data_IF_927292114372
#
_entry.id   IF_927292114372
#
_cell.length_a   1.000
_cell.length_b   1.000
_cell.length_c   1.000
_cell.angle_alpha   90.00
_cell.angle_beta   90.00
_cell.angle_gamma   90.00
#
_symmetry.space_group_name_H-M   'P 1'
#
loop_
_entity.id
_entity.type
_entity.pdbx_description
1 polymer ?
#
# COMPACT_ATOMS: atom_id res chain seq x y z
N UNK A 1 -5.38 14.95 -30.82
CA UNK A 1 -5.26 15.94 -30.77
C UNK A 1 -5.82 15.83 -28.96
N UNK A 2 -4.96 15.59 -28.11
CA UNK A 2 -5.10 14.62 -26.70
C UNK A 2 -4.39 14.64 -25.83
N UNK A 3 -3.12 15.05 -26.15
CA UNK A 3 -2.34 15.62 -24.67
C UNK A 3 -2.61 16.87 -24.43
N UNK A 4 -2.47 17.83 -25.44
CA UNK A 4 -2.30 19.09 -24.72
C UNK A 4 -3.65 19.69 -24.30
N UNK A 5 -5.11 18.80 -24.75
CA UNK A 5 -5.98 19.37 -24.28
C UNK A 5 -5.88 18.63 -22.65
N UNK A 6 -5.99 17.65 -22.12
CA UNK A 6 -5.71 16.85 -20.96
C UNK A 6 -4.60 17.62 -20.08
N UNK A 7 -3.67 18.27 -20.42
CA UNK A 7 -2.95 18.99 -19.66
C UNK A 7 -3.63 20.46 -19.53
N UNK A 8 -4.23 20.87 -20.61
CA UNK A 8 -4.81 22.08 -20.53
C UNK A 8 -6.23 21.84 -19.28
N UNK A 9 -6.65 20.74 -19.28
CA UNK A 9 -7.76 21.02 -18.58
C UNK A 9 -7.78 20.94 -16.78
N UNK A 10 -6.32 19.80 -16.19
CA UNK A 10 -6.18 19.43 -15.07
C UNK A 10 -5.26 20.84 -15.02
N UNK A 11 -4.72 21.60 -15.69
CA UNK A 11 -4.37 22.99 -15.07
C UNK A 11 -5.07 24.01 -15.06
N UNK A 12 -6.38 24.01 -15.71
CA UNK A 12 -7.57 25.06 -15.56
C UNK A 12 -8.17 24.34 -14.31
N UNK A 13 -8.97 22.95 -14.24
CA UNK A 13 -9.41 22.68 -12.86
C UNK A 13 -8.24 22.95 -11.76
N UNK A 14 -6.77 22.67 -11.74
CA UNK A 14 -5.84 22.78 -10.66
C UNK A 14 -6.05 24.52 -10.13
N UNK A 15 -5.74 25.02 -10.98
CA UNK A 15 -6.02 26.75 -10.91
C UNK A 15 -7.62 27.40 -10.72
N UNK A 16 -8.77 26.95 -10.78
CA UNK A 16 -9.83 26.90 -10.24
C UNK A 16 -9.89 27.00 -8.88
N UNK A 17 -9.54 24.96 -8.79
CA UNK A 17 -9.39 24.70 -6.91
C UNK A 17 -8.90 26.00 -6.29
N UNK A 18 -7.01 26.16 -6.36
CA UNK A 18 -6.44 26.95 -5.60
C UNK A 18 -6.74 28.50 -5.90
N UNK A 19 -7.92 28.76 -6.49
CA UNK A 19 -8.44 30.07 -6.53
C UNK A 19 -9.52 30.26 -5.73
N UNK A 20 -10.64 29.37 -5.69
CA UNK A 20 -11.45 29.01 -4.88
C UNK A 20 -10.92 28.58 -3.31
N UNK A 21 -10.12 27.82 -2.77
CA UNK A 21 -10.13 28.11 -2.05
C UNK A 21 -8.90 29.19 -0.81
N UNK A 22 -8.12 29.97 -1.94
CA UNK A 22 -7.38 31.08 -1.45
C UNK A 22 -8.51 31.71 -0.72
N UNK A 23 -10.01 32.08 -1.59
CA UNK A 23 -11.04 32.65 -0.93
C UNK A 23 -11.53 32.38 0.17
N UNK A 24 -12.21 30.77 0.21
CA UNK A 24 -12.28 30.87 1.65
C UNK A 24 -11.53 30.53 2.85
N UNK A 25 -9.91 30.99 2.65
CA UNK A 25 -9.22 30.61 3.84
C UNK A 25 -9.09 32.52 4.56
N UNK A 26 -9.42 33.29 3.52
CA UNK A 26 -9.40 34.68 3.91
C UNK A 26 -11.14 35.20 4.99
N UNK A 27 -11.72 34.30 4.89
CA UNK A 27 -12.60 34.09 5.54
C UNK A 27 -13.13 33.28 6.50
N UNK A 28 -12.21 32.67 7.02
CA UNK A 28 -12.14 31.64 8.35
C UNK A 28 -11.21 32.91 9.48
N UNK A 29 -11.37 32.47 10.98
CA UNK A 29 -11.37 33.88 11.62
C UNK A 29 -10.50 32.88 12.67
N UNK A 30 -9.97 31.55 12.37
CA UNK A 30 -9.23 30.95 12.93
C UNK A 30 -7.72 30.72 13.08
N UNK A 31 -6.73 30.53 14.31
CA UNK A 31 -5.36 30.35 13.99
C UNK A 31 -4.81 29.11 13.27
N UNK A 32 -4.67 29.49 11.74
CA UNK A 32 -4.34 28.42 10.82
C UNK A 32 -2.58 27.41 11.64
N UNK A 33 -1.83 28.02 12.53
CA UNK A 33 -1.25 27.85 13.01
C UNK A 33 -1.48 26.37 13.43
N UNK A 34 -2.09 26.21 14.06
CA UNK A 34 -2.68 24.45 14.30
C UNK A 34 -3.28 23.81 13.69
N UNK A 35 -3.56 24.33 11.99
CA UNK A 35 -4.75 23.24 11.57
C UNK A 35 -3.83 23.11 10.36
N UNK A 36 -3.71 21.30 10.10
CA UNK A 36 -3.00 20.63 8.64
C UNK A 36 -4.36 20.72 7.52
N UNK A 37 -4.31 21.33 6.52
CA UNK A 37 -5.54 20.69 5.46
C UNK A 37 -4.97 20.21 4.69
N UNK A 38 -5.68 19.12 4.15
CA UNK A 38 -5.49 17.89 3.64
C UNK A 38 -6.58 17.46 2.42
N UNK A 39 -6.16 16.89 1.33
CA UNK A 39 -6.70 16.23 0.44
C UNK A 39 -6.06 15.53 -0.66
N UNK A 40 -7.34 14.80 -1.50
CA UNK A 40 -7.33 13.58 -1.91
C UNK A 40 -6.15 13.94 -3.24
N UNK A 41 -4.99 13.40 -2.73
CA UNK A 41 -3.79 13.54 -4.28
C UNK A 41 -3.28 11.60 -4.20
N UNK A 42 -3.56 11.32 -5.12
CA UNK A 42 -3.05 10.12 -5.70
C UNK A 42 -1.82 10.14 -5.91
N UNK A 43 -0.90 8.95 -5.03
CA UNK A 43 1.05 9.29 -4.98
C UNK A 43 1.65 9.66 -5.94
N UNK A 44 1.40 8.94 -7.31
CA UNK A 44 1.64 9.12 -8.65
C UNK A 44 1.93 10.60 -8.99
N UNK A 45 0.74 11.49 -8.63
CA UNK A 45 0.46 13.03 -8.72
C UNK A 45 1.25 13.92 -7.44
N UNK A 46 2.06 13.32 -6.48
CA UNK A 46 1.95 14.01 -5.35
C UNK A 46 3.44 14.80 -5.04
N UNK A 47 4.30 14.16 -6.36
CA UNK A 47 5.43 14.64 -6.39
C UNK A 47 5.32 16.16 -7.42
N UNK A 48 4.77 16.05 -8.60
CA UNK A 48 4.76 16.68 -9.54
C UNK A 48 3.36 18.29 -8.82
N UNK A 49 2.44 17.79 -7.93
CA UNK A 49 2.09 18.68 -7.30
C UNK A 49 2.72 20.00 -6.43
N UNK A 50 3.67 19.37 -5.64
CA UNK A 50 4.56 19.61 -5.00
C UNK A 50 5.41 20.65 -5.55
N UNK A 51 5.76 19.95 -6.57
CA UNK A 51 6.91 20.92 -7.37
C UNK A 51 6.35 22.37 -7.99
N UNK A 52 5.00 21.97 -8.41
CA UNK A 52 4.08 22.85 -8.58
C UNK A 52 3.64 23.77 -7.47
N UNK A 53 3.47 23.58 -6.24
CA UNK A 53 3.11 24.59 -5.17
C UNK A 53 1.72 24.07 -5.43
N UNK A 54 1.02 23.21 -5.78
CA UNK A 54 -0.73 22.86 -6.05
C UNK A 54 -1.01 22.37 -3.99
N UNK A 55 0.72 22.13 -3.58
CA UNK A 55 -0.14 21.24 -2.15
C UNK A 55 1.34 21.33 -1.51
N UNK A 56 1.58 21.45 -0.07
CA UNK A 56 2.94 21.81 0.58
C UNK A 56 3.41 20.54 0.81
N UNK A 57 3.00 19.60 1.19
CA UNK A 57 3.40 18.27 1.33
C UNK A 57 2.60 16.95 0.41
N UNK A 58 2.77 15.97 1.06
CA UNK A 58 1.86 14.39 0.52
C UNK A 58 2.50 13.63 1.66
N UNK A 59 1.31 12.30 1.79
CA UNK A 59 1.87 11.43 2.38
C UNK A 59 1.65 10.21 2.04
N UNK A 60 2.89 9.63 1.48
CA UNK A 60 3.19 8.73 0.62
C UNK A 60 3.46 7.21 0.94
N UNK A 61 3.73 6.68 -0.50
CA UNK A 61 4.43 4.86 0.13
C UNK A 61 5.58 5.29 -1.08
N UNK A 62 6.70 4.25 -1.08
CA UNK A 62 7.71 3.83 -1.80
C UNK A 62 6.94 3.26 -3.20
N UNK A 63 7.30 4.11 -4.26
CA UNK A 63 8.30 4.57 -4.83
C UNK A 63 8.29 5.84 -4.22
N UNK A 64 6.80 6.24 -4.49
CA UNK A 64 6.50 8.18 -4.72
C UNK A 64 7.06 8.98 -3.50
N UNK A 65 7.96 8.41 -2.57
CA UNK A 65 8.56 8.62 -1.51
C UNK A 65 9.76 9.50 -1.47
N UNK A 66 10.48 8.52 -2.23
CA UNK A 66 12.31 8.61 -2.80
C UNK A 66 11.88 9.49 -3.83
N UNK A 67 10.84 9.33 -4.79
CA UNK A 67 10.84 9.79 -5.80
C UNK A 67 10.39 11.84 -6.20
N UNK A 68 9.80 11.80 -5.44
CA UNK A 68 9.95 13.14 -4.61
C UNK A 68 11.05 13.44 -3.95
N UNK A 69 11.65 12.95 -3.22
CA UNK A 69 12.79 13.63 -2.55
C UNK A 69 14.07 13.37 -3.65
N UNK A 70 14.60 12.83 -4.54
CA UNK A 70 15.16 12.71 -5.77
C UNK A 70 14.73 13.95 -7.22
N UNK A 71 13.47 14.01 -6.95
CA UNK A 71 13.53 15.59 -7.99
C UNK A 71 14.18 16.77 -7.28
N UNK A 72 14.19 16.84 -5.34
CA UNK A 72 15.23 17.94 -5.45
C UNK A 72 13.88 19.20 -4.95
N UNK A 73 12.64 18.46 -5.17
CA UNK A 73 11.84 19.55 -4.69
C UNK A 73 11.43 19.40 -3.67
N UNK A 74 11.56 18.33 -2.75
CA UNK A 74 11.39 17.90 -1.67
C UNK A 74 11.95 16.73 -0.42
N UNK A 75 11.63 17.02 0.77
CA UNK A 75 12.40 16.00 1.35
C UNK A 75 11.54 15.46 2.58
N UNK A 76 12.14 14.52 3.38
CA UNK A 76 10.76 13.69 4.18
C UNK A 76 11.08 14.81 5.61
N UNK A 77 9.74 15.32 5.80
CA UNK A 77 10.31 15.59 7.57
C UNK A 77 9.91 14.10 8.13
N UNK A 78 9.28 13.27 8.16
CA UNK A 78 8.91 12.30 8.87
C UNK A 78 9.31 11.05 8.29
N UNK A 79 10.00 9.96 8.48
CA UNK A 79 9.48 8.48 8.30
C UNK A 79 8.84 7.90 8.88
N UNK A 80 7.48 7.01 8.30
CA UNK A 80 6.47 6.21 8.98
C UNK A 80 7.17 5.56 9.85
N UNK A 81 8.22 4.34 9.77
CA UNK A 81 8.61 4.25 10.99
C UNK A 81 9.87 4.31 12.01
N UNK A 82 10.08 5.81 11.71
CA UNK A 82 10.47 6.94 12.94
C UNK A 82 9.23 7.33 14.36
N UNK A 83 7.92 7.15 13.40
CA UNK A 83 6.71 7.20 14.21
C UNK A 83 6.16 5.79 14.58
N UNK A 84 5.79 5.34 13.94
CA UNK A 84 5.48 3.79 14.11
C UNK A 84 6.47 3.02 13.30
N UNK A 85 7.67 2.14 14.48
CA UNK A 85 8.39 1.65 14.43
C UNK A 85 8.02 0.36 13.75
N UNK A 86 8.27 -0.38 12.63
CA UNK A 86 8.02 -1.58 12.20
C UNK A 86 6.51 -1.83 11.80
N UNK A 87 5.43 -0.56 11.68
CA UNK A 87 4.27 -1.06 11.51
C UNK A 87 4.04 -1.67 10.32
N UNK A 88 3.15 -2.78 10.33
CA UNK A 88 2.84 -3.22 9.07
C UNK A 88 2.27 -2.34 8.19
N UNK A 89 2.25 -2.37 6.66
CA UNK A 89 2.12 -1.80 5.50
C UNK A 89 0.66 -2.54 4.82
N UNK A 90 1.27 -3.21 3.36
CA UNK A 90 1.08 -4.30 2.58
C UNK A 90 0.98 -5.46 3.66
N UNK A 91 -0.44 -6.29 2.75
CA UNK A 91 -0.67 -7.57 3.24
C UNK A 91 -1.16 -8.32 1.91
N UNK A 92 -1.35 -9.54 1.94
CA UNK A 92 -1.88 -10.47 0.93
C UNK A 92 -3.21 -11.13 1.70
N UNK A 93 -4.21 -10.54 0.83
CA UNK A 93 -5.15 -10.93 1.29
C UNK A 93 -6.23 -11.72 0.27
N UNK A 94 -6.87 -12.76 1.09
CA UNK A 94 -7.65 -13.96 0.12
C UNK A 94 -9.16 -13.50 0.56
N UNK A 95 -10.17 -13.71 -0.71
CA UNK A 95 -11.44 -14.46 0.17
C UNK A 95 -11.76 -15.26 0.71
N UNK A 96 -12.30 -15.41 1.58
CA UNK A 96 -12.70 -16.52 2.95
C UNK A 96 -13.01 -17.85 2.26
N UNK A 97 -14.29 -17.56 1.39
CA UNK A 97 -14.96 -18.59 0.87
C UNK A 97 -13.83 -19.13 -0.23
N UNK A 98 -13.41 -18.24 -0.89
CA UNK A 98 -12.33 -19.12 -2.31
C UNK A 98 -11.30 -19.90 -1.41
N UNK A 99 -11.03 -19.25 -0.06
CA UNK A 99 -9.75 -19.65 0.31
C UNK A 99 -9.89 -21.29 1.49
N UNK A 100 -11.54 -21.47 1.82
CA UNK A 100 -11.99 -23.04 2.32
C UNK A 100 -12.26 -23.70 1.34
N UNK A 101 -12.56 -23.36 -0.23
CA UNK A 101 -12.48 -24.13 -1.37
C UNK A 101 -11.44 -24.33 -1.84
N UNK A 102 -10.24 -23.77 -1.80
CA UNK A 102 -9.00 -23.72 -2.73
C UNK A 102 -7.84 -23.72 -1.36
N UNK A 103 -8.12 -24.52 -0.72
CA UNK A 103 -6.58 -24.10 0.22
C UNK A 103 -4.79 -24.51 -0.38
N UNK A 104 -4.85 -25.37 -1.11
CA UNK A 104 -4.34 -25.73 -1.39
C UNK A 104 -3.44 -24.81 -2.65
N UNK A 105 -4.44 -24.05 -3.52
CA UNK A 105 -4.21 -23.10 -4.33
C UNK A 105 -3.53 -21.98 -4.10
N UNK A 106 -4.39 -21.34 -2.28
CA UNK A 106 -3.82 -20.44 -1.84
C UNK A 106 -2.70 -20.42 -1.51
N UNK A 107 -2.23 -21.90 -0.37
CA UNK A 107 -1.25 -21.83 -0.13
C UNK A 107 0.08 -21.88 -1.25
N UNK A 108 -0.26 -22.36 -2.56
CA UNK A 108 0.87 -22.39 -3.16
C UNK A 108 1.09 -21.08 -3.89
N UNK A 109 0.03 -20.01 -3.59
CA UNK A 109 0.01 -18.67 -4.20
C UNK A 109 1.34 -18.46 -3.20
N UNK A 110 1.23 -18.49 -2.26
CA UNK A 110 1.93 -18.11 -1.09
C UNK A 110 3.45 -18.52 -0.88
N UNK A 111 3.33 -19.77 -1.79
CA UNK A 111 4.58 -20.20 -1.79
C UNK A 111 5.51 -19.61 -2.79
N UNK A 112 4.52 -19.31 -3.66
CA UNK A 112 5.65 -18.06 -4.77
C UNK A 112 5.79 -17.17 -4.36
N UNK A 113 5.10 -16.28 -3.08
CA UNK A 113 4.99 -15.24 -2.75
C UNK A 113 6.55 -14.86 -2.04
N UNK A 114 6.53 -16.01 -0.97
CA UNK A 114 7.64 -16.23 -0.26
C UNK A 114 8.83 -16.37 -1.16
N UNK A 115 8.63 -17.58 -1.86
CA UNK A 115 10.02 -17.68 -2.84
C UNK A 115 10.53 -16.26 -3.25
N UNK A 116 9.76 -15.67 -4.34
CA UNK A 116 10.36 -13.79 -4.16
C UNK A 116 10.37 -13.02 -3.43
N UNK A 117 9.92 -13.47 -2.01
CA UNK A 117 10.46 -12.33 -1.10
C UNK A 117 11.47 -12.39 -0.99
N UNK A 118 12.26 -14.24 -0.40
CA UNK A 118 13.65 -14.92 -0.13
C UNK A 118 14.20 -13.89 -0.88
N UNK A 119 14.20 -14.47 -2.60
CA UNK A 119 15.26 -14.06 -3.60
C UNK A 119 15.51 -12.64 -3.65
N UNK A 120 14.32 -11.46 -3.39
CA UNK A 120 14.37 -10.17 -3.10
C UNK A 120 15.51 -10.28 -1.90
N UNK A 121 15.31 -10.76 -0.59
CA UNK A 121 16.54 -10.25 0.64
C UNK A 121 17.46 -10.78 0.10
N UNK A 122 18.07 -12.03 -0.69
CA UNK A 122 19.27 -12.51 -0.92
C UNK A 122 19.83 -11.81 -1.78
N UNK A 123 19.14 -11.24 -2.29
CA UNK A 123 19.39 -10.74 -4.10
C UNK A 123 19.99 -8.84 -3.53
N UNK A 124 19.76 -8.57 -2.27
CA UNK A 124 19.64 -6.97 -1.67
C UNK A 124 21.07 -7.00 -1.07
N UNK A 125 21.39 -8.07 -0.11
CA UNK A 125 21.79 -8.75 0.98
C UNK A 125 23.26 -9.13 -0.12
N UNK A 126 23.50 -9.22 -0.85
CA UNK A 126 24.43 -9.86 -1.94
C UNK A 126 24.73 -8.90 -3.50
N UNK A 127 24.44 -7.38 -2.94
CA UNK A 127 24.24 -6.56 -4.22
C UNK A 127 25.72 -6.42 -5.13
N UNK A 128 26.65 -6.83 -4.37
CA UNK A 128 27.72 -6.15 -4.81
C UNK A 128 28.20 -7.89 -5.11
N UNK A 129 28.42 -8.85 -4.61
CA UNK A 129 28.66 -10.26 -4.92
C UNK A 129 28.00 -10.67 -6.50
N UNK A 130 26.44 -10.86 -6.58
CA UNK A 130 25.78 -10.80 -7.65
C UNK A 130 24.95 -9.49 -8.17
N UNK A 131 25.63 -8.71 -8.11
CA UNK A 131 25.61 -7.64 -9.16
C UNK A 131 24.49 -7.72 -10.29
N UNK A 132 24.34 -8.67 -10.71
CA UNK A 132 23.51 -8.92 -11.77
C UNK A 132 21.97 -9.28 -11.65
N UNK A 133 22.18 -9.84 -10.47
CA UNK A 133 20.48 -9.91 -9.83
C UNK A 133 19.85 -8.75 -9.52
N UNK A 134 21.29 -7.69 -8.27
CA UNK A 134 20.80 -6.28 -8.09
C UNK A 134 20.09 -5.65 -9.78
N UNK A 135 21.10 -5.77 -10.46
CA UNK A 135 20.48 -5.02 -11.59
C UNK A 135 19.15 -5.33 -11.84
N UNK A 136 18.83 -6.58 -12.30
CA UNK A 136 17.18 -7.12 -12.55
C UNK A 136 16.42 -6.73 -11.95
N UNK A 137 16.71 -6.59 -10.71
CA UNK A 137 15.61 -6.01 -9.36
C UNK A 137 15.49 -5.04 -9.80
N UNK A 138 16.50 -4.06 -9.98
CA UNK A 138 15.81 -2.62 -10.17
C UNK A 138 15.57 -2.19 -11.72
N UNK A 139 15.63 -3.01 -12.79
CA UNK A 139 15.23 -3.06 -13.51
C UNK A 139 13.48 -3.92 -13.55
N UNK A 140 13.40 -4.70 -12.91
CA UNK A 140 11.56 -4.75 -12.82
C UNK A 140 10.94 -3.84 -11.79
N UNK A 141 11.81 -3.39 -10.49
CA UNK A 141 11.01 -2.12 -9.75
C UNK A 141 11.17 -0.80 -10.91
N UNK A 142 11.81 -0.28 -11.58
CA UNK A 142 11.86 0.81 -12.53
C UNK A 142 10.45 0.49 -13.63
N UNK A 143 10.86 -0.72 -14.21
CA UNK A 143 9.31 -1.22 -15.31
C UNK A 143 7.79 -1.18 -14.46
N UNK A 144 7.85 -1.50 -13.74
CA UNK A 144 6.67 -1.93 -12.66
C UNK A 144 6.26 -0.57 -12.08
N UNK A 145 7.31 0.63 -11.47
CA UNK A 145 6.93 1.82 -11.23
C UNK A 145 6.77 3.32 -11.81
N UNK A 146 7.44 2.54 -13.12
CA UNK A 146 7.60 3.55 -13.99
C UNK A 146 8.61 5.02 -13.69
N UNK A 147 9.30 4.30 -12.82
CA UNK A 147 10.71 5.05 -12.06
C UNK A 147 12.33 4.78 -12.80
N UNK A 148 12.84 5.76 -12.55
CA UNK A 148 14.43 5.35 -12.51
C UNK A 148 15.12 4.55 -11.49
N UNK A 149 15.76 3.39 -12.54
CA UNK A 149 16.57 2.55 -11.48
C UNK A 149 16.89 3.62 -9.68
N UNK A 150 17.72 4.36 -9.61
CA UNK A 150 18.13 5.01 -8.78
C UNK A 150 16.73 5.53 -7.75
N UNK A 151 15.46 5.44 -8.25
CA UNK A 151 14.57 5.65 -7.30
C UNK A 151 14.50 4.42 -6.54
N UNK A 152 14.26 3.33 -7.50
CA UNK A 152 14.18 2.05 -6.80
C UNK A 152 14.86 2.03 -5.51
N UNK A 153 16.34 2.03 -6.21
CA UNK A 153 17.18 1.93 -5.18
C UNK A 153 16.87 2.50 -3.94
N UNK A 154 17.24 3.84 -4.12
CA UNK A 154 16.66 4.88 -2.74
C UNK A 154 15.06 3.89 -1.69
N UNK A 155 13.99 3.49 -2.42
CA UNK A 155 13.21 2.91 -1.93
C UNK A 155 13.46 1.48 -1.27
N UNK A 156 14.15 0.87 -1.59
CA UNK A 156 14.44 -0.13 -0.71
C UNK A 156 15.50 -0.10 0.33
N UNK A 157 15.67 1.19 0.74
CA UNK A 157 16.28 1.68 2.00
C UNK A 157 15.08 2.22 3.24
N UNK A 158 13.85 2.51 2.71
CA UNK A 158 12.92 2.74 3.24
C UNK A 158 11.50 2.12 3.77
N UNK A 159 11.80 0.72 3.35
CA UNK A 159 11.05 -0.76 3.46
C UNK A 159 11.32 -1.52 3.82
N UNK A 160 11.49 -2.71 5.06
CA UNK A 160 11.66 -3.88 5.02
C UNK A 160 10.09 -5.06 4.14
N UNK A 161 10.80 -5.70 3.04
CA UNK A 161 9.71 -7.39 2.66
C UNK A 161 9.57 -7.61 3.67
N UNK A 162 8.91 -8.92 3.60
CA UNK A 162 8.57 -9.92 4.96
C UNK A 162 7.79 -10.51 4.30
N UNK A 163 7.10 -11.74 4.97
CA UNK A 163 6.04 -12.67 4.89
C UNK A 163 5.49 -13.51 5.84
N UNK A 164 5.80 -13.13 6.95
CA UNK A 164 5.70 -13.73 8.14
C UNK A 164 4.29 -13.21 9.18
N UNK A 165 3.37 -13.93 9.56
CA UNK A 165 2.02 -13.54 10.86
C UNK A 165 3.00 -13.62 11.78
N UNK A 166 2.78 -12.84 12.11
CA UNK A 166 3.34 -12.79 14.06
C UNK A 166 2.01 -12.09 15.17
N UNK A 167 2.34 -12.16 16.00
CA UNK A 167 2.32 -11.46 17.31
C UNK A 167 2.03 -10.08 16.80
N UNK A 168 3.73 -9.02 16.16
CA UNK A 168 3.16 -7.88 16.39
C UNK A 168 2.23 -7.31 15.37
N UNK A 169 2.64 -8.23 14.21
CA UNK A 169 1.45 -7.74 12.97
C UNK A 169 0.31 -7.82 13.73
N UNK A 170 -0.75 -8.27 14.52
CA UNK A 170 -1.88 -8.58 15.37
C UNK A 170 -1.73 -7.24 16.48
N UNK A 171 -1.06 -7.21 17.09
CA UNK A 171 -1.20 -6.09 17.77
C UNK A 171 -0.88 -4.93 16.81
N UNK A 172 -0.23 -4.84 16.15
CA UNK A 172 -0.71 -3.28 14.74
C UNK A 172 -1.95 -3.10 14.56
N UNK A 173 -2.33 -4.34 13.98
CA UNK A 173 -3.74 -3.93 13.38
C UNK A 173 -4.85 -3.89 14.51
N UNK A 174 -4.71 -4.41 15.66
CA UNK A 174 -5.61 -4.20 16.76
C UNK A 174 -5.93 -2.66 16.97
N UNK A 175 -4.45 -1.94 16.90
CA UNK A 175 -4.32 -0.81 17.23
C UNK A 175 -4.87 -0.06 16.20
N UNK A 176 -4.40 -0.10 15.09
CA UNK A 176 -5.18 0.29 14.17
C UNK A 176 -6.73 0.46 13.68
N UNK A 177 -7.42 -0.63 14.16
CA UNK A 177 -9.07 -0.89 13.91
C UNK A 177 -9.57 -0.07 15.24
N UNK A 178 -8.73 0.14 16.32
CA UNK A 178 -9.34 0.98 17.39
C UNK A 178 -8.70 2.59 16.88
N UNK A 179 -7.90 2.84 16.53
CA UNK A 179 -7.50 4.17 15.90
C UNK A 179 -9.00 4.84 14.95
N UNK A 180 -9.45 3.74 13.75
CA UNK A 180 -10.64 3.80 12.89
C UNK A 180 -11.63 4.10 13.71
N UNK A 181 -11.99 3.38 14.87
CA UNK A 181 -12.96 3.67 15.43
C UNK A 181 -12.78 4.76 16.39
N UNK A 182 -11.91 4.80 17.22
CA UNK A 182 -11.92 6.37 17.35
C UNK A 182 -11.52 8.03 16.67
N UNK A 183 -11.00 7.55 15.61
CA UNK A 183 -11.18 8.56 14.38
C UNK A 183 -12.72 8.49 13.61
N UNK A 184 -13.39 8.00 13.98
CA UNK A 184 -14.96 7.88 13.00
C UNK A 184 -14.64 7.39 11.50
N UNK A 185 -14.06 6.60 11.74
CA UNK A 185 -13.68 5.82 10.06
C UNK A 185 -14.18 4.25 9.92
N UNK A 186 -14.86 3.95 10.56
CA UNK A 186 -15.82 2.64 10.69
C UNK A 186 -17.27 3.69 10.48
N UNK A 187 -18.39 2.96 9.52
CA UNK A 187 -19.74 3.60 9.62
C UNK A 187 -20.63 3.89 10.70
N UNK A 188 -20.86 3.05 11.55
CA UNK A 188 -21.11 2.59 12.60
C UNK A 188 -20.31 2.69 13.65
N UNK A 189 -18.88 3.11 13.91
CA UNK A 189 -17.80 3.03 15.10
C UNK A 189 -17.78 1.97 15.57
N UNK A 190 -17.31 1.79 16.66
CA UNK A 190 -17.58 0.02 17.34
C UNK A 190 -18.49 -1.02 16.81
N UNK A 191 -19.26 -0.52 16.61
CA UNK A 191 -20.89 -1.67 16.26
C UNK A 191 -20.66 -1.95 15.06
N UNK A 192 -19.61 -1.71 14.12
CA UNK A 192 -19.26 -2.45 12.70
C UNK A 192 -18.65 -3.61 13.05
N UNK A 193 -17.73 -4.16 14.39
CA UNK A 193 -17.06 -4.85 14.87
C UNK A 193 -18.16 -6.18 14.97
N UNK A 194 -19.13 -5.86 15.70
CA UNK A 194 -20.04 -6.52 16.56
C UNK A 194 -21.59 -6.98 15.62
N UNK A 195 -21.78 -5.82 14.26
CA UNK A 195 -22.31 -6.16 13.34
C UNK A 195 -21.91 -7.21 12.16
N UNK A 196 -20.41 -7.58 12.03
CA UNK A 196 -19.88 -8.25 11.33
C UNK A 196 -19.82 -9.33 12.11
N UNK A 197 -20.10 -9.73 13.10
CA UNK A 197 -20.14 -11.07 13.79
C UNK A 197 -19.17 -11.25 14.93
N UNK A 198 -18.37 -10.55 15.37
CA UNK A 198 -16.98 -10.62 15.89
C UNK A 198 -17.46 -10.02 17.21
N UNK A 199 -16.84 -10.48 18.38
CA UNK A 199 -16.79 -10.59 19.70
C UNK A 199 -16.39 -9.30 20.28
N UNK A 200 -14.94 -8.95 19.88
CA UNK A 200 -14.23 -7.68 19.90
C UNK A 200 -13.21 -7.59 18.99
N UNK A 201 -12.42 -6.32 18.76
CA UNK A 201 -11.96 -5.94 17.86
C UNK A 201 -10.38 -7.10 17.94
N UNK A 202 -10.29 -8.15 19.47
CA UNK A 202 -9.26 -9.02 19.24
C UNK A 202 -9.65 -10.59 18.69
N UNK A 203 -10.43 -10.39 18.84
CA UNK A 203 -11.33 -11.52 17.87
C UNK A 203 -11.95 -11.33 16.65
N UNK A 204 -11.64 -10.05 16.24
CA UNK A 204 -12.01 -9.66 15.13
C UNK A 204 -10.34 -10.38 14.17
N UNK A 205 -9.07 -9.48 14.69
CA UNK A 205 -8.03 -9.52 14.29
C UNK A 205 -7.28 -10.86 14.26
N UNK A 206 -8.09 -11.60 15.15
CA UNK A 206 -7.37 -13.40 15.35
C UNK A 206 -8.33 -14.16 13.94
N UNK A 207 -9.64 -13.98 13.96
CA UNK A 207 -10.00 -14.53 12.85
C UNK A 207 -9.57 -14.08 11.57
N UNK A 208 -9.09 -12.49 11.83
CA UNK A 208 -8.83 -11.78 10.39
C UNK A 208 -7.17 -12.05 9.75
N UNK A 209 -6.37 -12.51 10.53
CA UNK A 209 -5.33 -12.77 10.19
C UNK A 209 -5.25 -14.66 10.51
N UNK A 210 -4.96 -15.09 9.42
CA UNK A 210 -5.02 -16.69 9.02
C UNK A 210 -3.77 -16.96 8.66
N UNK A 211 -2.77 -17.69 9.45
CA UNK A 211 -1.75 -18.48 9.31
C UNK A 211 -1.71 -19.93 8.75
N UNK A 212 -3.05 -20.64 8.80
CA UNK A 212 -3.01 -21.91 8.22
C UNK A 212 -2.63 -22.22 6.69
N UNK A 213 -2.74 -21.53 6.18
CA UNK A 213 -2.56 -20.99 4.73
C UNK A 213 -0.91 -21.04 4.31
N UNK A 214 -0.24 -20.46 5.27
CA UNK A 214 1.03 -20.24 5.13
C UNK A 214 1.62 -21.57 6.31
N UNK A 215 1.48 -21.94 6.75
CA UNK A 215 1.37 -23.65 7.50
C UNK A 215 1.58 -24.58 6.52
N UNK A 216 0.50 -24.64 5.79
CA UNK A 216 0.43 -24.98 4.56
C UNK A 216 1.65 -25.41 3.14
N UNK A 217 2.18 -23.75 3.31
CA UNK A 217 2.80 -23.49 2.25
C UNK A 217 4.51 -23.82 2.69
N UNK A 218 4.47 -23.51 3.98
CA UNK A 218 6.35 -24.03 4.35
C UNK A 218 6.25 -25.27 4.55
N UNK A 219 4.84 -26.18 5.20
CA UNK A 219 4.94 -27.78 5.35
C UNK A 219 6.13 -28.50 4.79
N UNK A 220 6.65 -28.07 3.58
CA UNK A 220 7.72 -29.03 2.88
C UNK A 220 6.60 -30.35 2.34
N UNK A 221 5.23 -30.07 2.12
CA UNK A 221 4.70 -30.80 1.48
C UNK A 221 3.79 -30.26 0.28
N UNK A 222 3.91 -29.19 -0.16
CA UNK A 222 4.06 -28.51 -1.44
C UNK A 222 5.41 -28.56 -2.03
N UNK A 223 5.57 -29.14 -3.56
CA UNK A 223 6.10 -28.88 -4.65
C UNK A 223 6.02 -28.15 -6.03
N UNK A 224 6.92 -27.39 -6.47
CA UNK A 224 6.80 -27.08 -7.67
C UNK A 224 6.08 -28.27 -8.50
N UNK A 225 5.64 -27.66 -9.45
CA UNK A 225 4.59 -28.69 -10.98
C UNK A 225 4.81 -28.32 -12.36
N UNK A 226 4.71 -28.75 -13.14
CA UNK A 226 4.68 -29.30 -14.49
C UNK A 226 3.42 -28.72 -14.97
N UNK A 227 2.23 -29.03 -14.51
CA UNK A 227 0.98 -28.58 -14.98
C UNK A 227 0.05 -27.47 -13.70
N UNK A 228 -1.05 -26.85 -14.47
CA UNK A 228 -1.41 -26.08 -13.76
C UNK A 228 -2.45 -26.67 -13.05
N UNK A 229 -2.37 -26.64 -11.38
CA UNK A 229 -3.42 -26.70 -10.52
C UNK A 229 -4.71 -26.31 -10.23
N UNK A 230 -4.26 -24.59 -10.69
CA UNK A 230 -5.76 -23.56 -10.58
C UNK A 230 -5.45 -22.57 -11.08
N UNK A 231 -6.34 -21.36 -11.45
CA UNK A 231 -6.52 -20.30 -12.03
C UNK A 231 -6.92 -19.33 -10.96
N UNK A 232 -6.93 -18.46 -10.23
CA UNK A 232 -6.47 -17.62 -9.37
C UNK A 232 -6.39 -15.98 -9.88
N UNK A 233 -7.81 -15.36 -9.80
CA UNK A 233 -7.47 -13.80 -9.75
C UNK A 233 -7.21 -12.86 -8.97
N UNK A 234 -5.77 -12.24 -9.44
CA UNK A 234 -5.06 -11.39 -8.44
C UNK A 234 -5.40 -10.25 -8.42
N UNK A 235 -5.61 -9.18 -7.26
CA UNK A 235 -5.43 -7.59 -7.28
C UNK A 235 -4.49 -7.22 -7.15
N UNK A 236 -4.23 -6.07 -7.42
CA UNK A 236 -2.14 -5.50 -6.67
C UNK A 236 -2.37 -3.96 -7.44
N UNK A 237 -1.80 -3.49 -6.93
CA UNK A 237 -1.94 -2.03 -7.18
C UNK A 237 -0.60 -0.97 -8.16
N UNK A 238 -1.46 -0.20 -8.89
CA UNK A 238 -0.48 0.15 -9.92
C UNK A 238 1.72 0.91 -9.15
N UNK A 239 2.12 0.55 -9.03
CA UNK A 239 3.71 1.30 -9.01
C UNK A 239 3.83 1.12 -7.30
N UNK A 240 3.53 0.42 -6.35
CA UNK A 240 3.83 0.34 -5.29
C UNK A 240 4.67 -0.59 -4.79
N UNK A 241 5.59 0.39 -4.59
CA UNK A 241 7.17 -1.23 -4.47
C UNK A 241 6.78 -1.70 -3.36
N UNK A 242 5.99 -1.78 -2.59
CA UNK A 242 5.68 -2.62 -1.35
C UNK A 242 5.57 -4.30 -1.79
N UNK A 243 4.77 -4.01 -3.25
CA UNK A 243 4.51 -5.20 -3.52
C UNK A 243 5.42 -5.84 -4.56
N UNK A 244 6.90 -5.79 -4.71
CA UNK A 244 7.69 -5.71 -5.01
C UNK A 244 7.67 -7.81 -5.32
N UNK A 245 7.36 -8.12 -3.80
CA UNK A 245 7.71 -9.83 -4.56
C UNK A 245 6.42 -10.31 -5.48
N UNK A 246 5.49 -10.00 -5.79
CA UNK A 246 4.29 -10.13 -6.79
C UNK A 246 4.84 -9.94 -8.03
N UNK A 247 6.02 -8.71 -8.06
CA UNK A 247 6.29 -8.11 -9.81
C UNK A 247 7.77 -9.22 -9.77
N UNK A 248 8.69 -9.81 -8.65
CA UNK A 248 9.54 -11.09 -9.14
C UNK A 248 9.07 -11.88 -9.19
N UNK A 249 7.73 -12.91 -8.98
CA UNK A 249 7.15 -13.22 -8.80
C UNK A 249 6.28 -13.91 -10.49
N UNK A 250 5.69 -12.58 -10.77
CA UNK A 250 5.31 -12.56 -12.24
C UNK A 250 6.78 -12.29 -13.14
N UNK A 251 7.83 -12.61 -12.85
CA UNK A 251 8.66 -12.29 -13.95
C UNK A 251 9.44 -13.47 -14.48
N UNK A 252 9.06 -13.58 -15.75
CA UNK A 252 9.80 -14.77 -16.78
C UNK A 252 11.24 -15.19 -17.02
N UNK A 253 11.80 -13.62 -16.93
CA UNK A 253 12.94 -13.30 -17.37
C UNK A 253 14.00 -14.09 -16.43
N UNK A 254 13.65 -13.79 -15.15
CA UNK A 254 14.50 -14.31 -13.76
C UNK A 254 15.15 -16.04 -14.07
N UNK A 255 14.58 -16.50 -14.63
CA UNK A 255 14.86 -18.05 -14.72
C UNK A 255 15.40 -18.57 -15.80
N UNK A 256 15.61 -17.78 -16.52
CA UNK A 256 16.27 -17.56 -17.71
C UNK A 256 17.89 -19.03 -18.13
N UNK A 257 17.61 -19.47 -18.53
CA UNK A 257 19.22 -21.45 -18.39
C UNK A 257 18.93 -21.65 -17.36
N UNK A 258 17.35 -21.76 -17.08
CA UNK A 258 17.17 -22.54 -15.50
C UNK A 258 15.70 -23.63 -16.32
N UNK A 259 15.74 -24.68 -15.57
CA UNK A 259 14.71 -25.97 -16.17
C UNK A 259 13.27 -25.03 -15.56
N UNK A 260 13.30 -23.40 -15.82
CA UNK A 260 11.92 -23.05 -15.27
C UNK A 260 12.11 -21.65 -16.53
N UNK A 261 12.79 -21.86 -17.07
CA UNK A 261 12.76 -20.51 -18.40
C UNK A 261 11.30 -20.68 -19.08
N UNK A 262 11.11 -19.59 -19.25
CA UNK A 262 9.75 -18.58 -19.64
C UNK A 262 8.66 -18.95 -18.57
N UNK A 263 8.36 -19.60 -17.23
CA UNK A 263 7.77 -19.51 -16.15
C UNK A 263 8.28 -18.99 -15.58
N UNK A 264 7.28 -17.71 -14.99
CA UNK A 264 7.15 -17.26 -13.66
C UNK A 264 6.95 -18.38 -12.48
N UNK A 265 7.31 -16.94 -11.38
CA UNK A 265 6.70 -18.33 -10.09
C UNK A 265 5.58 -18.94 -9.71
N UNK A 266 4.47 -17.83 -9.95
CA UNK A 266 3.32 -18.63 -9.38
C UNK A 266 2.91 -19.63 -10.90
N UNK A 267 3.70 -19.97 -11.80
CA UNK A 267 3.33 -21.02 -12.61
C UNK A 267 3.88 -22.38 -12.39
N UNK A 268 5.36 -22.20 -11.88
CA UNK A 268 6.41 -22.92 -11.40
C UNK A 268 5.77 -23.52 -10.67
N UNK A 269 4.39 -23.12 -9.31
CA UNK A 269 4.13 -23.26 -8.00
C UNK A 269 2.67 -24.21 -8.72
N UNK A 270 2.92 -24.30 -9.95
CA UNK A 270 1.06 -25.04 -10.66
C UNK A 270 -0.23 -23.47 -10.54
N UNK A 271 -0.14 -22.49 -10.30
CA UNK A 271 -0.83 -21.11 -10.32
C UNK A 271 -0.75 -20.66 -11.63
N UNK A 272 -1.84 -20.49 -12.13
CA UNK A 272 -1.85 -19.74 -13.70
C UNK A 272 -2.48 -18.16 -12.94
N UNK A 273 -2.28 -17.21 -12.80
CA UNK A 273 -2.76 -16.08 -12.44
C UNK A 273 -3.32 -15.38 -13.65
N UNK A 274 -4.57 -14.42 -13.36
CA UNK A 274 -5.16 -13.63 -14.03
C UNK A 274 -5.25 -12.58 -13.35
N UNK A 275 -5.49 -11.23 -13.62
CA UNK A 275 -6.11 -10.06 -13.21
C UNK A 275 -6.60 -8.80 -13.80
N UNK A 276 -7.91 -8.02 -13.34
CA UNK A 276 -8.22 -7.32 -14.45
C UNK A 276 -7.81 -6.34 -14.20
N UNK A 277 -6.40 -6.28 -13.86
CA UNK A 277 -5.49 -4.59 -14.03
C UNK A 277 -4.94 -3.97 -12.97
N UNK A 278 -4.22 -3.33 -13.05
CA UNK A 278 -3.58 -2.79 -11.89
C UNK A 278 -5.07 -1.91 -11.25
N UNK A 279 -4.75 -1.48 -9.65
CA UNK A 279 -5.80 -0.41 -9.00
C UNK A 279 -5.08 0.73 -8.39
N UNK A 280 -5.78 1.78 -8.66
CA UNK A 280 -5.30 3.01 -8.14
C UNK A 280 -4.96 3.06 -6.56
N UNK A 281 -5.83 2.36 -5.62
CA UNK A 281 -5.48 2.39 -3.78
C UNK A 281 -5.95 0.99 -3.86
N UNK A 282 -5.51 0.71 -2.22
CA UNK A 282 -6.07 -0.35 -1.93
C UNK A 282 -7.71 -0.26 -1.35
N UNK A 283 -8.72 0.84 -1.47
CA UNK A 283 -10.03 0.58 -1.31
C UNK A 283 -10.30 -0.23 -2.96
N UNK A 284 -9.83 0.38 -3.76
CA UNK A 284 -10.60 -0.09 -5.11
C UNK A 284 -10.05 -1.61 -5.30
N UNK A 285 -8.96 -2.35 -4.84
CA UNK A 285 -8.29 -3.55 -4.43
C UNK A 285 -9.97 -3.86 -3.69
N UNK A 286 -10.11 -3.60 -2.49
CA UNK A 286 -11.33 -4.01 -1.88
C UNK A 286 -12.43 -3.86 -2.94
N UNK A 287 -12.84 -3.24 -3.55
CA UNK A 287 -13.80 -3.23 -4.99
C UNK A 287 -13.98 -4.34 -5.56
N UNK A 288 -12.75 -4.18 -6.05
CA UNK A 288 -12.47 -5.70 -7.04
C UNK A 288 -12.77 -7.05 -6.17
N UNK A 289 -12.65 -7.31 -4.90
CA UNK A 289 -13.26 -8.18 -3.89
C UNK A 289 -14.42 -8.30 -4.25
N UNK A 290 -15.48 -6.90 -3.34
CA UNK A 290 -16.47 -6.70 -3.50
C UNK A 290 -17.33 -7.35 -5.05
N UNK A 291 -17.27 -6.95 -5.45
CA UNK A 291 -17.20 -7.59 -7.11
C UNK A 291 -17.11 -8.52 -7.39
N UNK A 292 -16.68 -9.28 -6.99
CA UNK A 292 -16.60 -10.50 -7.52
C UNK A 292 -14.75 -10.82 -8.03
N UNK A 293 -14.65 -9.82 -8.39
CA UNK A 293 -13.15 -9.55 -9.96
C UNK A 293 -11.79 -10.01 -9.40
N UNK A 294 -11.96 -10.30 -8.09
CA UNK A 294 -10.48 -10.79 -7.73
C UNK A 294 -10.41 -12.10 -6.05
N UNK A 295 -9.48 -12.66 -6.41
CA UNK A 295 -9.67 -13.35 -5.44
C UNK A 295 -8.91 -13.76 -4.19
N UNK A 296 -7.57 -13.23 -4.67
CA UNK A 296 -6.94 -12.68 -3.99
C UNK A 296 -5.98 -11.14 -4.24
N UNK A 297 -5.80 -10.35 -3.68
CA UNK A 297 -5.37 -8.91 -3.61
C UNK A 297 -4.22 -8.80 -2.74
N UNK A 298 -2.92 -7.98 -3.40
CA UNK A 298 -1.85 -7.19 -2.66
C UNK A 298 -2.48 -5.77 -2.09
N UNK A 299 -2.67 -5.28 -0.65
CA UNK A 299 -3.21 -3.56 -0.74
C UNK A 299 -2.63 -3.63 0.79
N UNK A 300 -2.66 -2.32 1.02
CA UNK A 300 -2.49 -2.03 2.37
C UNK A 300 -3.35 -2.59 3.67
N UNK A 301 -2.92 -2.43 4.62
CA UNK A 301 -3.66 -3.12 5.87
C UNK A 301 -5.10 -2.34 6.53
N UNK A 302 -4.91 -0.97 6.17
CA UNK A 302 -5.59 -0.12 6.60
C UNK A 302 -7.18 -0.58 6.10
N UNK A 303 -6.94 -0.25 4.16
CA UNK A 303 -8.09 -0.40 3.90
C UNK A 303 -8.60 -1.97 3.75
N UNK A 304 -8.17 -3.11 3.79
CA UNK A 304 -8.27 -4.29 4.34
C UNK A 304 -8.92 -4.39 5.52
N UNK A 305 -8.79 -3.63 6.98
CA UNK A 305 -9.58 -4.27 7.59
C UNK A 305 -10.73 -2.83 7.47
N UNK A 306 -10.85 -1.60 7.40
CA UNK A 306 -11.73 -0.51 7.05
C UNK A 306 -12.86 -1.19 5.90
N UNK A 307 -12.82 -1.73 4.99
CA UNK A 307 -13.17 -1.72 3.97
C UNK A 307 -14.09 -3.42 4.53
N UNK A 308 -13.56 -4.21 4.86
CA UNK A 308 -14.08 -5.49 5.42
C UNK A 308 -14.77 -5.28 6.58
N UNK A 309 -14.79 -4.67 7.27
CA UNK A 309 -15.50 -4.14 8.85
C UNK A 309 -16.86 -3.60 8.00
N UNK A 310 -16.54 -2.24 7.20
CA UNK A 310 -17.74 -1.54 6.39
C UNK A 310 -18.47 -2.07 5.70
N UNK A 311 -18.14 -3.28 4.91
CA UNK A 311 -19.14 -3.88 3.61
C UNK A 311 -19.03 -5.27 4.12
N UNK A 312 -20.56 -5.40 4.90
CA UNK A 312 -20.93 -7.42 5.19
C UNK A 312 -21.37 -7.59 4.43
N UNK A 313 -20.64 -7.96 3.23
CA UNK A 313 -20.88 -9.32 2.54
C UNK A 313 -19.85 -9.59 2.26
N UNK A 314 -20.43 -11.57 1.77
CA UNK A 314 -19.42 -12.89 1.48
C UNK A 314 -18.15 -12.39 0.66
N UNK A 315 -18.31 -11.33 -0.76
CA UNK A 315 -17.29 -11.22 -1.28
C UNK A 315 -16.27 -10.48 -0.51
N UNK A 316 -16.78 -9.41 0.41
CA UNK A 316 -16.03 -8.39 0.86
C UNK A 316 -15.20 -9.11 2.41
N UNK A 317 -15.54 -10.63 2.30
CA UNK A 317 -15.18 -11.49 3.78
C UNK A 317 -13.21 -12.02 3.10
N UNK A 318 -12.71 -11.13 3.54
CA UNK A 318 -11.41 -11.63 3.32
C UNK A 318 -10.58 -12.20 4.29
N UNK A 319 -9.47 -12.71 4.14
CA UNK A 319 -8.32 -13.04 5.21
C UNK A 319 -6.87 -12.51 4.82
N UNK A 320 -6.37 -11.87 5.59
CA UNK A 320 -4.93 -11.85 5.27
C UNK A 320 -4.35 -12.75 5.90
N UNK A 321 -3.59 -13.52 4.51
CA UNK A 321 -2.58 -14.93 4.85
C UNK A 321 -1.05 -15.09 4.39
N UNK A 322 -0.58 -13.43 4.48
CA UNK A 322 0.64 -12.99 4.82
C UNK A 322 0.96 -11.72 4.66
N UNK A 323 2.43 -11.18 5.55
CA UNK A 323 2.39 -10.12 5.46
C UNK A 323 3.40 -9.76 4.09
N UNK A 324 3.44 -8.44 3.65
CA UNK A 324 3.89 -8.71 2.30
C UNK A 324 5.21 -7.52 2.47
N UNK A 325 5.13 -6.41 3.53
CA UNK A 325 6.21 -5.16 3.74
C UNK A 325 5.86 -4.40 5.50
N UNK A 326 6.48 -3.77 5.93
CA UNK A 326 6.56 -2.81 7.49
C UNK A 326 7.26 -1.44 6.35
N UNK A 327 6.87 -0.85 7.39
CA UNK A 327 6.90 0.51 6.60
C UNK A 327 7.50 1.28 5.33
N UNK A 328 8.23 2.25 4.71
CA UNK A 328 8.51 2.89 3.17
C UNK A 328 7.18 3.71 2.68
N UNK A 329 6.73 4.46 4.10
CA UNK A 329 5.78 5.55 4.19
C UNK A 329 6.62 6.47 4.79
N UNK A 330 5.69 8.15 4.08
CA UNK A 330 6.57 9.28 4.87
C UNK A 330 5.69 10.23 4.77
N UNK A 331 6.16 11.21 5.48
CA UNK A 331 5.15 12.69 5.39
C UNK A 331 6.56 13.43 4.73
N UNK A 332 6.11 13.95 3.43
CA UNK A 332 6.87 14.47 2.53
C UNK A 332 6.55 16.08 2.46
N UNK A 333 7.43 16.84 2.03
CA UNK A 333 6.97 18.31 2.01
C UNK A 333 8.42 18.99 1.67
N UNK A 334 7.46 20.31 0.67
CA UNK A 334 7.75 21.23 -0.03
C UNK A 334 9.67 21.50 1.12
N UNK A 335 10.48 22.42 0.50
CA UNK A 335 11.25 23.30 0.77
C UNK A 335 11.28 23.95 2.05
N UNK A 336 9.98 24.92 2.01
CA UNK A 336 9.83 25.69 3.01
C UNK A 336 9.50 25.31 4.19
N UNK A 337 9.03 24.01 4.61
CA UNK A 337 8.78 23.63 5.74
C UNK A 337 9.67 22.52 6.50
N UNK A 338 10.60 23.40 7.38
CA UNK A 338 11.58 22.51 8.55
C UNK A 338 11.56 21.99 9.61
N UNK A 339 10.26 22.06 9.82
CA UNK A 339 9.85 21.61 10.88
C UNK A 339 8.72 21.34 11.31
N UNK A 340 8.29 20.76 12.09
CA UNK A 340 7.00 20.27 12.59
C UNK A 340 6.21 21.00 12.43
N UNK A 341 6.36 22.33 13.54
CA UNK A 341 5.60 23.32 13.73
C UNK A 341 5.12 24.21 12.41
N UNK A 342 6.49 24.04 11.23
CA UNK A 342 5.77 24.79 9.99
C UNK A 342 4.79 24.23 9.21
N UNK A 343 3.76 23.06 9.38
CA UNK A 343 2.93 22.22 9.06
C UNK A 343 1.48 23.05 9.07
N UNK A 344 1.37 24.29 10.32
CA UNK A 344 0.10 25.04 10.45
C UNK A 344 -0.15 25.76 9.18
N UNK A 345 -1.12 26.24 8.73
CA UNK A 345 -1.64 26.02 7.78
C UNK A 345 -1.37 25.32 6.24
N UNK A 346 -0.40 24.59 5.99
CA UNK A 346 -0.01 23.66 4.92
C UNK A 346 -1.02 22.79 4.34
N UNK A 347 -0.98 22.54 3.20
CA UNK A 347 -2.35 21.35 2.72
C UNK A 347 -1.44 20.11 2.35
N UNK A 348 -1.49 19.08 2.53
CA UNK A 348 -0.86 17.79 2.73
C UNK A 348 -1.79 16.76 2.06
N UNK A 349 -1.48 16.19 0.96
CA UNK A 349 -2.13 15.20 -0.12
C UNK A 349 -1.98 13.66 0.71
N UNK A 350 -3.32 13.24 0.57
CA UNK A 350 -3.41 11.93 0.99
C UNK A 350 -3.69 11.28 -0.02
N UNK A 351 -3.26 9.43 -0.46
CA UNK A 351 -4.55 9.20 -0.80
C UNK A 351 -5.85 8.18 -0.23
N UNK A 352 -6.32 9.26 0.52
CA UNK A 352 -7.12 9.38 1.16
C UNK A 352 -7.66 8.62 2.49
N UNK A 353 -9.54 8.56 2.95
CA UNK A 353 -9.45 7.78 3.90
C UNK A 353 -10.00 6.27 4.14
N UNK A 354 -9.44 5.76 4.82
CA UNK A 354 -9.08 4.40 4.40
C UNK A 354 -7.32 3.89 4.52
N UNK A 355 -6.63 5.02 3.65
CA UNK A 355 -5.45 4.66 3.89
C UNK A 355 -4.09 4.64 4.75
N UNK A 356 -3.20 3.60 4.69
CA UNK A 356 -2.25 3.83 6.18
C UNK A 356 -1.65 5.44 5.96
N UNK A 357 -1.33 6.11 5.33
CA UNK A 357 -1.12 7.54 4.87
C UNK A 357 -1.94 8.31 5.19
N UNK A 358 -3.22 8.10 5.00
CA UNK A 358 -3.98 9.20 5.58
C UNK A 358 -4.04 9.04 7.28
N UNK A 359 -4.31 7.61 8.00
CA UNK A 359 -3.98 7.13 9.27
C UNK A 359 -2.86 7.63 9.97
N UNK A 360 -1.94 7.97 9.46
CA UNK A 360 -0.36 8.19 9.29
C UNK A 360 -1.01 10.00 9.57
N UNK A 361 -1.58 10.33 8.87
CA UNK A 361 -1.60 11.67 9.15
C UNK A 361 -2.46 12.50 10.25
N UNK A 362 -3.49 11.47 10.24
CA UNK A 362 -4.34 12.00 11.62
C UNK A 362 -4.06 11.75 13.13
N UNK A 363 -2.99 10.27 12.96
CA UNK A 363 -2.44 10.19 14.36
C UNK A 363 -1.31 11.25 14.60
N UNK A 364 -0.39 11.37 13.51
CA UNK A 364 0.89 12.52 13.57
C UNK A 364 0.48 13.76 14.19
N UNK A 365 -0.96 14.39 13.31
CA UNK A 365 -1.52 15.66 13.85
C UNK A 365 -2.01 15.48 15.08
N UNK A 366 -2.61 14.19 15.57
CA UNK A 366 -2.71 14.18 17.25
C UNK A 366 -1.77 14.79 17.90
N UNK A 367 -0.98 13.84 17.95
CA UNK A 367 0.24 13.61 18.52
C UNK A 367 1.06 14.34 18.35
N UNK A 368 0.87 15.72 17.62
CA UNK A 368 1.44 17.26 17.82
C UNK A 368 0.44 17.91 18.02
N UNK A 369 -0.80 18.02 18.34
CA UNK A 369 -1.53 18.72 18.79
C UNK A 369 -1.97 19.68 17.36
N UNK A 370 -1.89 18.99 16.55
CA UNK A 370 -2.79 19.58 15.23
C UNK A 370 -4.27 19.35 15.20
N UNK A 371 -5.27 20.03 14.47
CA UNK A 371 -6.50 19.45 14.14
C UNK A 371 -5.94 19.70 12.38
N UNK A 372 -6.81 18.49 12.08
CA UNK A 372 -7.07 17.93 10.50
C UNK A 372 -8.24 18.42 9.78
N UNK A 373 -8.22 19.13 8.67
CA UNK A 373 -9.46 20.01 8.03
C UNK A 373 -9.04 19.23 7.11
N UNK A 374 -10.59 19.11 5.82
CA UNK A 374 -10.39 18.93 4.68
C UNK A 374 -10.45 20.08 4.21
N UNK A 375 -9.34 20.24 3.09
CA UNK A 375 -9.16 21.77 2.21
C UNK A 375 -10.10 21.73 1.68
N UNK A 376 -10.91 22.98 2.00
CA UNK A 376 -12.68 23.23 0.98
C UNK A 376 -12.52 23.74 -0.20
N UNK A 377 -13.10 22.62 -1.22
CA UNK A 377 -12.80 23.25 -2.39
C UNK A 377 -13.16 24.18 -3.10
#
# INVERSE_FOLDING_TARGET
MEKKTAIIAVLIVAIVIVGVLAVTLMNDNGNDEDTIYWLVVPPVNQKDQISQGLIDGGVSWEPYCSDSILSGDAHALLWSGDFWPNHPCCVLAVNAGFADENPELVARTIAAHIEATEWILDTIANQTENSENYTKLLQMGSTFSARNTSVVAASLEHMTLLYELNDQLKDYLVNFTKEFISLGQLTNGNATVTDRGYSSVENFIDTFVNDSYMNIAVSGNLTKVDETVGTLSLGYLNGDLHQFARVVASNVTMWEGTEYEGKDLFTQWGVEITSPGAYANGAFVMQGFDTGAIDMGYLGSPPAIVKHLNVNTDNSDIRIVSQVNVEGSAIIVNSDILTIEDLGGKWIGTPGPGSIQHLLLLAFAQAHGFEVKLAAT
#
